data_IF_839052309461
#
_entry.id   IF_839052309461
#
_cell.length_a   1.000
_cell.length_b   1.000
_cell.length_c   1.000
_cell.angle_alpha   90.00
_cell.angle_beta   90.00
_cell.angle_gamma   90.00
#
_symmetry.space_group_name_H-M   'P 1'
#
loop_
_entity.id
_entity.type
_entity.pdbx_description
1 polymer ?
2 non-polymer ?
3 water ?
#
# COMPACT_ATOMS: atom_id res chain seq x y z
N UNK A 11 17.74 -3.48 14.96
CA UNK A 11 18.33 -3.24 13.66
C UNK A 11 19.80 -3.68 13.63
N UNK A 12 20.26 -4.09 12.44
CA UNK A 12 21.65 -4.40 12.21
C UNK A 12 22.38 -3.15 11.74
N UNK A 13 23.55 -2.89 12.31
CA UNK A 13 24.36 -1.76 11.88
C UNK A 13 25.23 -2.21 10.72
N UNK A 14 25.22 -1.45 9.62
CA UNK A 14 25.97 -1.76 8.43
C UNK A 14 27.11 -0.78 8.32
N UNK A 15 28.30 -1.28 7.92
CA UNK A 15 29.43 -0.37 7.77
C UNK A 15 29.35 0.35 6.43
N UNK A 16 29.71 1.64 6.36
CA UNK A 16 29.50 2.36 5.09
C UNK A 16 30.31 1.81 3.93
N UNK A 17 31.45 1.18 4.19
CA UNK A 17 32.25 0.60 3.12
C UNK A 17 31.51 -0.53 2.41
N UNK A 18 30.43 -1.05 2.99
CA UNK A 18 29.66 -2.13 2.38
C UNK A 18 28.56 -1.63 1.46
N UNK A 19 28.34 -0.31 1.39
CA UNK A 19 27.22 0.30 0.70
C UNK A 19 27.74 1.16 -0.43
N UNK A 20 27.17 0.98 -1.62
CA UNK A 20 27.51 1.75 -2.80
C UNK A 20 26.21 2.38 -3.30
N UNK A 21 26.09 3.71 -3.21
CA UNK A 21 24.95 4.39 -3.80
C UNK A 21 25.20 4.57 -5.29
N UNK A 22 24.16 4.35 -6.10
CA UNK A 22 24.30 4.34 -7.55
C UNK A 22 23.45 5.39 -8.26
N UNK A 23 22.15 5.40 -8.03
CA UNK A 23 21.29 6.37 -8.69
C UNK A 23 20.27 6.88 -7.68
N UNK A 24 19.87 8.14 -7.85
CA UNK A 24 18.78 8.70 -7.06
C UNK A 24 17.47 8.15 -7.59
N UNK A 25 16.60 7.71 -6.69
CA UNK A 25 15.26 7.22 -7.02
C UNK A 25 14.16 7.98 -6.29
N UNK A 26 14.51 8.93 -5.43
CA UNK A 26 13.50 9.72 -4.75
C UNK A 26 14.13 10.65 -3.74
N UNK A 27 13.26 11.31 -2.96
CA UNK A 27 13.70 12.29 -1.97
C UNK A 27 13.14 11.93 -0.59
N UNK A 28 13.96 12.16 0.43
CA UNK A 28 13.55 11.98 1.80
C UNK A 28 13.22 13.29 2.49
N UNK A 29 12.97 13.21 3.79
CA UNK A 29 12.63 14.42 4.55
C UNK A 29 13.83 15.35 4.66
N UNK A 30 15.03 14.79 4.79
CA UNK A 30 16.24 15.62 4.78
C UNK A 30 17.37 14.75 4.24
N UNK A 31 17.24 14.43 2.96
CA UNK A 31 18.13 13.53 2.28
C UNK A 31 17.49 13.02 1.02
N UNK A 32 18.19 12.10 0.37
CA UNK A 32 17.73 11.50 -0.86
C UNK A 32 17.59 9.99 -0.68
N UNK A 33 16.86 9.39 -1.61
CA UNK A 33 16.70 7.95 -1.67
C UNK A 33 17.40 7.44 -2.92
N UNK A 34 18.18 6.37 -2.76
CA UNK A 34 19.01 5.84 -3.83
C UNK A 34 18.75 4.35 -4.03
N UNK A 35 18.97 3.88 -5.26
CA UNK A 35 19.24 2.48 -5.48
C UNK A 35 20.75 2.29 -5.36
N UNK A 36 21.15 1.17 -4.77
CA UNK A 36 22.57 0.86 -4.67
C UNK A 36 22.77 -0.61 -4.45
N UNK A 37 23.99 -0.95 -4.02
CA UNK A 37 24.37 -2.33 -3.79
C UNK A 37 24.92 -2.48 -2.39
N UNK A 38 24.63 -3.61 -1.76
CA UNK A 38 25.12 -3.93 -0.43
C UNK A 38 25.99 -5.17 -0.50
N UNK A 39 27.19 -5.09 0.07
CA UNK A 39 28.08 -6.24 0.16
C UNK A 39 27.79 -7.02 1.43
N UNK A 46 26.98 -9.12 -4.35
CA UNK A 46 26.31 -7.88 -3.95
C UNK A 46 24.81 -8.01 -4.15
N UNK A 47 24.03 -7.50 -3.19
CA UNK A 47 22.57 -7.50 -3.30
C UNK A 47 22.09 -6.07 -3.56
N UNK A 48 21.11 -5.89 -4.46
CA UNK A 48 20.58 -4.54 -4.65
C UNK A 48 19.78 -4.10 -3.43
N UNK A 49 19.87 -2.81 -3.13
CA UNK A 49 19.19 -2.24 -1.98
C UNK A 49 18.66 -0.88 -2.33
N UNK A 50 17.72 -0.40 -1.51
CA UNK A 50 17.31 0.98 -1.51
C UNK A 50 17.84 1.65 -0.25
N UNK A 51 18.22 2.92 -0.36
CA UNK A 51 19.00 3.61 0.66
C UNK A 51 18.42 5.00 0.88
N UNK A 52 17.93 5.29 2.07
CA UNK A 52 17.47 6.64 2.41
C UNK A 52 18.48 7.27 3.35
N UNK A 53 18.92 8.49 3.04
CA UNK A 53 19.96 9.15 3.81
C UNK A 53 19.39 10.29 4.63
N UNK A 54 20.10 10.63 5.70
CA UNK A 54 19.83 11.82 6.51
C UNK A 54 21.08 12.68 6.46
N UNK A 55 20.99 13.81 5.77
CA UNK A 55 22.14 14.59 5.37
C UNK A 55 22.49 15.65 6.40
N UNK A 56 23.72 16.13 6.33
CA UNK A 56 24.22 17.09 7.30
C UNK A 56 23.29 18.29 7.43
N UNK A 57 23.04 18.68 8.67
CA UNK A 57 22.17 19.78 8.97
C UNK A 57 20.83 19.36 9.51
N UNK A 58 20.54 18.07 9.53
CA UNK A 58 19.27 17.59 10.01
C UNK A 58 19.04 18.07 11.43
N UNK A 59 17.77 18.30 11.76
CA UNK A 59 17.39 18.76 13.07
C UNK A 59 17.25 17.60 14.04
N UNK A 60 17.08 17.95 15.32
CA UNK A 60 16.82 16.95 16.34
C UNK A 60 15.56 16.15 16.02
N UNK A 61 14.47 16.84 15.69
CA UNK A 61 13.24 16.11 15.36
C UNK A 61 13.45 15.18 14.17
N UNK A 62 14.18 15.65 13.15
CA UNK A 62 14.43 14.78 11.99
C UNK A 62 15.24 13.56 12.39
N UNK A 63 16.22 13.72 13.27
CA UNK A 63 16.98 12.56 13.73
C UNK A 63 16.11 11.60 14.52
N UNK A 64 15.27 12.12 15.40
CA UNK A 64 14.38 11.26 16.16
C UNK A 64 13.44 10.52 15.22
N UNK A 65 12.89 11.21 14.22
CA UNK A 65 11.96 10.55 13.31
C UNK A 65 12.66 9.52 12.45
N UNK A 66 13.89 9.82 12.02
CA UNK A 66 14.62 8.92 11.13
C UNK A 66 15.04 7.65 11.86
N UNK A 67 15.67 7.79 13.01
CA UNK A 67 16.07 6.60 13.76
C UNK A 67 14.85 5.88 14.33
N UNK A 68 13.77 6.63 14.60
CA UNK A 68 12.55 5.97 15.02
C UNK A 68 11.97 5.11 13.91
N UNK A 69 12.02 5.62 12.68
CA UNK A 69 11.59 4.84 11.52
C UNK A 69 12.43 3.59 11.39
N UNK A 70 13.75 3.74 11.49
CA UNK A 70 14.61 2.55 11.40
C UNK A 70 14.25 1.55 12.49
N UNK A 71 13.98 2.04 13.70
CA UNK A 71 13.71 1.14 14.81
C UNK A 71 12.42 0.38 14.64
N UNK A 72 11.38 1.04 14.12
CA UNK A 72 10.13 0.32 13.93
C UNK A 72 10.26 -0.65 12.76
N UNK A 73 10.95 -0.24 11.70
CA UNK A 73 11.13 -1.13 10.56
C UNK A 73 11.91 -2.36 10.94
N UNK A 74 12.86 -2.23 11.87
CA UNK A 74 13.61 -3.39 12.31
C UNK A 74 12.76 -4.42 13.03
N UNK A 75 11.63 -4.01 13.59
CA UNK A 75 10.76 -4.96 14.27
C UNK A 75 9.80 -5.68 13.32
N UNK A 76 9.69 -5.25 12.07
CA UNK A 76 8.78 -5.88 11.11
C UNK A 76 9.45 -7.12 10.53
N UNK A 77 8.83 -8.30 10.72
CA UNK A 77 9.33 -9.54 10.12
C UNK A 77 8.14 -10.27 9.55
N UNK A 78 7.77 -9.94 8.32
CA UNK A 78 6.62 -10.53 7.69
C UNK A 78 6.82 -10.54 6.18
N UNK A 79 6.31 -11.59 5.55
CA UNK A 79 6.40 -11.78 4.11
C UNK A 79 5.86 -10.62 3.31
N UNK A 80 4.88 -9.88 3.85
CA UNK A 80 4.22 -8.83 3.10
C UNK A 80 4.54 -7.44 3.64
N UNK A 81 5.65 -7.27 4.34
CA UNK A 81 6.15 -5.98 4.80
C UNK A 81 7.59 -5.83 4.32
N UNK A 82 7.95 -4.63 3.87
CA UNK A 82 9.31 -4.39 3.40
C UNK A 82 10.30 -4.77 4.50
N UNK A 83 11.41 -5.38 4.08
CA UNK A 83 12.43 -5.84 5.00
C UNK A 83 13.58 -4.86 5.10
N UNK A 84 13.91 -4.49 6.33
CA UNK A 84 15.08 -3.68 6.63
C UNK A 84 16.34 -4.53 6.56
N UNK A 85 17.30 -4.12 5.73
CA UNK A 85 18.60 -4.77 5.74
C UNK A 85 19.44 -4.26 6.91
N UNK A 86 19.39 -2.96 7.16
CA UNK A 86 20.13 -2.42 8.27
C UNK A 86 20.18 -0.92 8.22
N UNK A 87 20.97 -0.36 9.13
CA UNK A 87 21.03 1.07 9.33
C UNK A 87 22.49 1.46 9.46
N UNK A 88 22.79 2.69 9.05
CA UNK A 88 24.06 3.33 9.35
C UNK A 88 23.72 4.47 10.28
N UNK A 89 24.05 4.31 11.56
CA UNK A 89 23.85 5.34 12.57
C UNK A 89 25.13 5.89 13.16
N UNK A 90 26.25 5.16 13.04
CA UNK A 90 27.52 5.51 13.67
C UNK A 90 28.40 6.40 12.80
N UNK A 91 27.99 6.63 11.56
CA UNK A 91 28.73 7.46 10.62
C UNK A 91 27.73 8.34 9.90
N UNK A 92 28.24 9.40 9.28
CA UNK A 92 27.43 10.35 8.55
C UNK A 92 27.75 10.28 7.07
N UNK A 93 26.75 10.39 6.18
CA UNK A 93 25.33 10.53 6.51
C UNK A 93 24.76 9.24 7.07
N UNK A 94 23.75 9.36 7.92
CA UNK A 94 23.03 8.18 8.38
C UNK A 94 22.16 7.63 7.25
N UNK A 95 21.87 6.32 7.34
CA UNK A 95 21.17 5.64 6.27
C UNK A 95 20.23 4.58 6.80
N UNK A 96 19.10 4.42 6.11
CA UNK A 96 18.19 3.28 6.26
C UNK A 96 18.28 2.49 4.97
N UNK A 97 18.53 1.19 5.05
CA UNK A 97 18.81 0.36 3.89
C UNK A 97 17.80 -0.78 3.86
N UNK A 98 17.07 -0.90 2.77
CA UNK A 98 16.09 -1.95 2.64
C UNK A 98 16.40 -2.82 1.44
N UNK A 99 15.74 -3.97 1.40
CA UNK A 99 15.72 -4.77 0.18
C UNK A 99 15.19 -3.91 -0.96
N UNK A 100 15.55 -4.30 -2.19
CA UNK A 100 15.14 -3.56 -3.37
C UNK A 100 14.22 -4.45 -4.22
N UNK A 101 13.12 -3.88 -4.69
CA UNK A 101 12.11 -4.65 -5.44
C UNK A 101 12.10 -4.12 -6.87
N UNK A 102 12.57 -4.97 -7.82
CA UNK A 102 12.82 -4.47 -9.18
C UNK A 102 11.54 -4.10 -9.93
N UNK A 103 10.40 -4.66 -9.54
CA UNK A 103 9.16 -4.26 -10.19
C UNK A 103 8.60 -2.95 -9.65
N UNK A 104 9.17 -2.42 -8.56
CA UNK A 104 8.81 -1.10 -8.09
C UNK A 104 7.46 -1.03 -7.41
N UNK A 105 6.91 0.18 -7.39
CA UNK A 105 5.68 0.45 -6.70
C UNK A 105 4.49 -0.09 -7.46
N UNK A 106 3.49 -0.55 -6.71
CA UNK A 106 2.37 -1.29 -7.27
C UNK A 106 1.50 -0.44 -8.20
N UNK A 107 1.29 0.83 -7.87
CA UNK A 107 0.43 1.65 -8.73
C UNK A 107 1.02 1.78 -10.13
N UNK A 108 2.29 2.13 -10.23
CA UNK A 108 2.95 2.26 -11.53
C UNK A 108 3.03 0.91 -12.23
N UNK A 109 3.35 -0.14 -11.47
CA UNK A 109 3.42 -1.50 -12.02
C UNK A 109 2.12 -1.87 -12.71
N UNK A 110 0.99 -1.72 -12.04
CA UNK A 110 -0.24 -2.15 -12.68
C UNK A 110 -0.60 -1.28 -13.87
N UNK A 111 -0.32 0.04 -13.81
CA UNK A 111 -0.65 0.90 -14.94
C UNK A 111 0.20 0.57 -16.16
N UNK A 112 1.38 0.00 -15.96
CA UNK A 112 2.28 -0.43 -17.04
C UNK A 112 1.99 -1.83 -17.51
N UNK A 113 1.05 -2.54 -16.88
CA UNK A 113 0.77 -3.96 -17.15
C UNK A 113 -0.73 -4.17 -17.28
N UNK A 114 -1.42 -3.20 -17.87
CA UNK A 114 -2.89 -3.21 -17.90
C UNK A 114 -3.40 -4.49 -18.52
N UNK A 115 -4.31 -5.17 -17.81
CA UNK A 115 -4.94 -6.37 -18.33
C UNK A 115 -4.08 -7.60 -18.41
N UNK A 116 -2.88 -7.60 -17.84
CA UNK A 116 -1.93 -8.70 -18.07
C UNK A 116 -2.05 -9.85 -17.07
N UNK A 117 -2.86 -9.73 -16.03
CA UNK A 117 -2.90 -10.72 -14.97
C UNK A 117 -4.26 -11.39 -14.87
N UNK A 118 -4.27 -12.56 -14.27
CA UNK A 118 -5.54 -13.21 -14.03
C UNK A 118 -6.20 -12.63 -12.79
N UNK A 119 -7.51 -12.82 -12.69
CA UNK A 119 -8.23 -12.42 -11.49
C UNK A 119 -7.61 -13.06 -10.25
N UNK A 120 -7.24 -14.33 -10.34
CA UNK A 120 -6.65 -15.00 -9.19
C UNK A 120 -5.32 -14.36 -8.80
N UNK A 121 -4.50 -13.94 -9.77
CA UNK A 121 -3.27 -13.24 -9.45
C UNK A 121 -3.56 -11.92 -8.75
N UNK A 122 -4.53 -11.17 -9.24
CA UNK A 122 -4.87 -9.89 -8.61
C UNK A 122 -5.35 -10.09 -7.19
N UNK A 123 -6.24 -11.07 -6.98
CA UNK A 123 -6.77 -11.30 -5.64
C UNK A 123 -5.68 -11.83 -4.72
N UNK A 124 -4.73 -12.61 -5.25
CA UNK A 124 -3.58 -13.00 -4.46
C UNK A 124 -2.76 -11.83 -3.99
N UNK A 125 -2.60 -10.79 -4.81
CA UNK A 125 -1.88 -9.61 -4.35
C UNK A 125 -2.62 -8.93 -3.21
N UNK A 126 -3.94 -8.90 -3.30
CA UNK A 126 -4.72 -8.33 -2.23
C UNK A 126 -4.62 -9.12 -0.95
N UNK A 127 -4.63 -10.45 -1.03
CA UNK A 127 -4.47 -11.27 0.17
C UNK A 127 -3.14 -10.96 0.85
N UNK A 128 -2.08 -10.81 0.06
CA UNK A 128 -0.80 -10.50 0.66
C UNK A 128 -0.77 -9.15 1.34
N UNK A 129 -1.28 -8.11 0.67
CA UNK A 129 -1.36 -6.80 1.28
C UNK A 129 -2.16 -6.88 2.58
N UNK A 130 -3.29 -7.58 2.54
CA UNK A 130 -4.12 -7.72 3.75
C UNK A 130 -3.38 -8.42 4.88
N UNK A 131 -2.59 -9.44 4.55
CA UNK A 131 -1.83 -10.14 5.58
C UNK A 131 -0.80 -9.22 6.20
N UNK A 132 -0.13 -8.43 5.37
CA UNK A 132 0.80 -7.46 5.93
C UNK A 132 0.11 -6.45 6.83
N UNK A 133 -1.07 -5.98 6.41
CA UNK A 133 -1.81 -5.01 7.22
C UNK A 133 -2.32 -5.65 8.50
N UNK A 134 -2.77 -6.90 8.46
CA UNK A 134 -3.19 -7.58 9.69
C UNK A 134 -2.03 -7.62 10.67
N UNK A 135 -0.83 -7.91 10.18
CA UNK A 135 0.36 -7.94 11.03
C UNK A 135 0.62 -6.58 11.66
N UNK A 136 0.61 -5.52 10.84
CA UNK A 136 0.83 -4.18 11.39
C UNK A 136 -0.22 -3.81 12.43
N UNK A 137 -1.50 -3.98 12.09
CA UNK A 137 -2.56 -3.61 13.02
C UNK A 137 -2.43 -4.38 14.32
N UNK A 138 -2.07 -5.65 14.24
CA UNK A 138 -1.90 -6.51 15.41
C UNK A 138 -0.78 -6.02 16.30
N UNK A 139 0.27 -5.46 15.74
CA UNK A 139 1.33 -4.93 16.60
C UNK A 139 1.11 -3.47 16.91
N UNK A 140 -0.10 -3.00 16.68
CA UNK A 140 -0.51 -1.63 17.02
C UNK A 140 0.26 -0.57 16.23
N UNK A 141 0.54 -0.86 14.98
CA UNK A 141 1.13 0.09 14.04
C UNK A 141 0.03 0.54 13.08
N UNK A 142 -0.36 1.80 13.16
CA UNK A 142 -1.32 2.39 12.25
C UNK A 142 -0.56 3.00 11.08
N UNK A 143 -0.91 2.60 9.87
CA UNK A 143 -0.12 2.99 8.71
C UNK A 143 -0.34 4.46 8.36
N UNK A 144 -1.60 4.86 8.18
CA UNK A 144 -2.08 6.20 7.84
C UNK A 144 -1.95 6.57 6.37
N UNK A 145 -1.14 5.86 5.59
CA UNK A 145 -0.93 6.25 4.20
C UNK A 145 -0.94 5.03 3.30
N UNK A 146 -1.86 4.12 3.54
CA UNK A 146 -1.94 2.91 2.75
C UNK A 146 -2.55 3.24 1.40
N UNK A 147 -1.84 2.93 0.34
CA UNK A 147 -2.19 3.26 -1.04
C UNK A 147 -1.26 2.41 -1.91
N UNK A 148 -1.65 2.16 -3.15
CA UNK A 148 -0.81 1.32 -3.99
C UNK A 148 0.56 1.95 -4.20
N UNK A 149 0.67 3.27 -4.17
CA UNK A 149 1.98 3.90 -4.35
C UNK A 149 2.95 3.56 -3.22
N UNK A 150 2.46 3.05 -2.08
CA UNK A 150 3.31 2.67 -0.95
C UNK A 150 3.46 1.17 -0.82
N UNK A 151 3.21 0.40 -1.89
CA UNK A 151 3.36 -1.04 -1.88
C UNK A 151 4.37 -1.40 -2.95
N UNK A 152 5.36 -2.22 -2.60
CA UNK A 152 6.36 -2.68 -3.56
C UNK A 152 6.04 -4.10 -4.01
N UNK A 153 6.48 -4.45 -5.21
CA UNK A 153 6.19 -5.74 -5.81
C UNK A 153 7.50 -6.42 -6.17
N UNK A 154 7.70 -7.65 -5.67
CA UNK A 154 8.89 -8.41 -6.02
C UNK A 154 8.69 -9.27 -7.26
N UNK A 155 9.72 -10.03 -7.62
CA UNK A 155 9.73 -10.80 -8.86
C UNK A 155 8.94 -12.10 -8.75
N UNK A 156 8.30 -12.36 -7.60
CA UNK A 156 7.30 -13.39 -7.44
C UNK A 156 5.90 -12.83 -7.31
N UNK A 157 5.68 -11.54 -7.64
CA UNK A 157 4.40 -10.86 -7.50
C UNK A 157 3.99 -10.67 -6.05
N UNK A 158 4.92 -10.82 -5.11
CA UNK A 158 4.59 -10.62 -3.70
C UNK A 158 4.61 -9.12 -3.40
N UNK A 159 3.54 -8.66 -2.77
CA UNK A 159 3.41 -7.26 -2.40
C UNK A 159 3.93 -7.04 -0.98
N UNK A 160 4.73 -5.99 -0.83
CA UNK A 160 5.36 -5.62 0.42
C UNK A 160 4.87 -4.24 0.80
N UNK A 161 4.09 -4.15 1.88
CA UNK A 161 3.64 -2.86 2.38
C UNK A 161 4.84 -2.08 2.87
N UNK A 162 4.90 -0.81 2.47
CA UNK A 162 5.98 0.09 2.75
C UNK A 162 5.38 1.45 3.09
N UNK A 163 6.24 2.45 3.27
CA UNK A 163 5.74 3.82 3.43
C UNK A 163 6.84 4.78 3.01
N UNK A 164 6.67 5.40 1.86
CA UNK A 164 7.65 6.31 1.33
C UNK A 164 7.40 7.76 1.74
N UNK A 165 6.44 8.01 2.59
CA UNK A 165 6.07 9.36 2.95
C UNK A 165 5.08 9.95 1.97
N UNK A 166 4.59 11.14 2.30
CA UNK A 166 3.60 11.80 1.46
C UNK A 166 4.21 12.31 0.17
N UNK A 186 -3.48 12.54 1.25
CA UNK A 186 -4.14 11.55 0.40
C UNK A 186 -5.62 11.42 0.73
N UNK A 187 -6.36 12.52 0.51
CA UNK A 187 -7.77 12.57 0.84
C UNK A 187 -8.51 11.33 0.31
N UNK A 188 -8.30 10.99 -0.95
CA UNK A 188 -9.20 10.00 -1.53
C UNK A 188 -8.87 8.57 -1.10
N UNK A 189 -7.79 8.37 -0.33
CA UNK A 189 -7.50 7.09 0.31
C UNK A 189 -7.88 7.07 1.78
N UNK A 190 -8.30 8.20 2.36
CA UNK A 190 -8.42 8.32 3.80
C UNK A 190 -9.86 8.22 4.26
N UNK A 191 -10.07 7.53 5.40
CA UNK A 191 -11.40 7.38 5.95
C UNK A 191 -11.96 8.71 6.42
N UNK A 192 -13.29 8.86 6.42
CA UNK A 192 -13.89 10.13 6.85
C UNK A 192 -13.47 10.63 8.22
N UNK A 193 -13.36 9.75 9.22
CA UNK A 193 -13.05 10.20 10.57
C UNK A 193 -11.60 10.66 10.65
N UNK A 194 -10.73 10.11 9.81
CA UNK A 194 -9.34 10.52 9.80
C UNK A 194 -9.19 11.89 9.17
N UNK A 195 -9.95 12.15 8.10
CA UNK A 195 -9.95 13.48 7.51
C UNK A 195 -10.59 14.49 8.45
N UNK A 196 -11.76 14.17 8.97
CA UNK A 196 -12.56 15.14 9.71
C UNK A 196 -11.88 15.52 11.03
N UNK A 197 -11.46 14.52 11.81
CA UNK A 197 -10.98 14.82 13.15
C UNK A 197 -9.69 14.09 13.51
N UNK A 198 -8.96 13.62 12.51
CA UNK A 198 -7.60 13.13 12.68
C UNK A 198 -7.57 11.83 13.48
N UNK A 199 -8.64 11.05 13.38
CA UNK A 199 -8.72 9.76 14.07
C UNK A 199 -8.19 8.68 13.13
N UNK A 200 -6.90 8.39 13.24
CA UNK A 200 -6.23 7.35 12.47
C UNK A 200 -6.11 6.11 13.31
N UNK A 201 -6.68 5.02 12.81
CA UNK A 201 -6.65 3.73 13.50
C UNK A 201 -6.53 2.63 12.46
N UNK A 202 -6.45 1.39 12.91
CA UNK A 202 -6.47 0.29 11.94
C UNK A 202 -7.81 0.19 11.21
N UNK A 203 -8.88 0.81 11.73
CA UNK A 203 -10.13 0.86 10.98
C UNK A 203 -10.09 1.90 9.85
N UNK A 204 -9.38 3.02 10.04
CA UNK A 204 -9.17 3.91 8.92
C UNK A 204 -8.23 3.30 7.89
N UNK A 205 -7.25 2.50 8.33
CA UNK A 205 -6.47 1.74 7.39
C UNK A 205 -7.31 0.74 6.60
N UNK A 206 -8.36 0.17 7.22
CA UNK A 206 -9.26 -0.73 6.48
C UNK A 206 -9.96 0.02 5.34
N UNK A 207 -10.43 1.23 5.60
CA UNK A 207 -10.97 2.07 4.52
C UNK A 207 -9.96 2.19 3.39
N UNK A 208 -8.73 2.56 3.72
CA UNK A 208 -7.69 2.70 2.72
C UNK A 208 -7.48 1.40 1.97
N UNK A 209 -7.50 0.28 2.69
CA UNK A 209 -7.35 -1.02 2.05
C UNK A 209 -8.43 -1.25 1.00
N UNK A 210 -9.66 -0.86 1.31
CA UNK A 210 -10.70 -0.95 0.30
C UNK A 210 -10.38 -0.17 -0.95
N UNK A 211 -9.85 1.05 -0.80
CA UNK A 211 -9.41 1.81 -1.95
C UNK A 211 -8.30 1.07 -2.70
N UNK A 212 -7.33 0.50 -1.97
CA UNK A 212 -6.29 -0.29 -2.63
C UNK A 212 -6.89 -1.46 -3.40
N UNK A 213 -7.90 -2.13 -2.86
CA UNK A 213 -8.54 -3.19 -3.61
C UNK A 213 -9.05 -2.66 -4.95
N UNK A 214 -9.68 -1.49 -4.92
CA UNK A 214 -10.18 -0.89 -6.15
C UNK A 214 -9.03 -0.52 -7.08
N UNK A 215 -7.94 0.01 -6.54
CA UNK A 215 -6.77 0.30 -7.38
C UNK A 215 -6.25 -0.96 -8.06
N UNK A 216 -6.16 -2.07 -7.31
CA UNK A 216 -5.62 -3.28 -7.92
C UNK A 216 -6.54 -3.79 -9.00
N UNK A 217 -7.85 -3.87 -8.72
CA UNK A 217 -8.77 -4.49 -9.66
C UNK A 217 -8.98 -3.65 -10.91
N UNK A 218 -8.64 -2.36 -10.87
CA UNK A 218 -8.72 -1.48 -12.03
C UNK A 218 -7.37 -1.27 -12.72
N UNK A 219 -6.33 -1.97 -12.28
CA UNK A 219 -4.98 -1.78 -12.85
C UNK A 219 -4.48 -0.35 -12.64
N UNK A 220 -4.72 0.19 -11.46
CA UNK A 220 -4.13 1.45 -11.10
C UNK A 220 -4.88 2.68 -11.55
N UNK A 221 -6.18 2.59 -11.68
CA UNK A 221 -6.95 3.80 -11.95
C UNK A 221 -6.93 4.74 -10.77
N UNK A 222 -7.12 6.01 -11.04
CA UNK A 222 -7.17 7.02 -9.99
C UNK A 222 -8.51 6.96 -9.27
N UNK A 223 -8.55 6.70 -7.97
CA UNK A 223 -9.82 6.67 -7.25
C UNK A 223 -10.62 7.94 -7.51
N UNK A 224 -11.88 7.78 -7.90
CA UNK A 224 -12.83 8.87 -8.13
C UNK A 224 -12.50 9.69 -9.37
N UNK A 225 -11.55 9.21 -10.20
CA UNK A 225 -11.20 9.86 -11.49
C UNK A 225 -10.96 11.34 -11.25
N UNK A 226 -11.59 12.23 -11.99
CA UNK A 226 -11.23 13.63 -11.99
C UNK A 226 -11.87 14.41 -10.86
N UNK A 227 -12.65 13.79 -9.97
CA UNK A 227 -13.26 14.56 -8.88
C UNK A 227 -12.17 15.23 -8.07
N UNK A 228 -12.43 16.46 -7.64
CA UNK A 228 -11.51 17.15 -6.74
C UNK A 228 -11.59 16.55 -5.34
N UNK A 229 -10.63 16.89 -4.48
CA UNK A 229 -10.68 16.37 -3.12
C UNK A 229 -11.98 16.78 -2.42
N UNK A 230 -12.43 18.02 -2.58
CA UNK A 230 -13.66 18.42 -1.95
C UNK A 230 -14.86 17.66 -2.52
N UNK A 231 -14.87 17.43 -3.83
CA UNK A 231 -15.96 16.67 -4.44
C UNK A 231 -15.97 15.24 -3.96
N UNK A 232 -14.79 14.64 -3.74
CA UNK A 232 -14.74 13.29 -3.18
C UNK A 232 -15.37 13.25 -1.80
N UNK A 233 -14.94 14.16 -0.92
CA UNK A 233 -15.48 14.15 0.43
C UNK A 233 -16.99 14.38 0.41
N UNK A 234 -17.48 15.28 -0.45
CA UNK A 234 -18.92 15.54 -0.55
C UNK A 234 -19.66 14.30 -1.03
N UNK A 235 -19.12 13.62 -2.02
CA UNK A 235 -19.74 12.39 -2.53
C UNK A 235 -19.82 11.35 -1.43
N UNK A 236 -18.71 11.11 -0.74
CA UNK A 236 -18.73 10.14 0.35
C UNK A 236 -19.82 10.51 1.35
N UNK A 237 -19.82 11.77 1.78
CA UNK A 237 -20.78 12.18 2.80
C UNK A 237 -22.20 12.03 2.30
N UNK A 238 -22.45 12.24 1.02
CA UNK A 238 -23.78 12.07 0.42
C UNK A 238 -24.14 10.56 0.31
N UNK A 239 -23.20 9.65 0.58
CA UNK A 239 -23.46 8.23 0.50
C UNK A 239 -22.98 7.53 -0.75
N UNK A 240 -22.43 8.25 -1.72
CA UNK A 240 -21.91 7.59 -2.91
C UNK A 240 -20.63 6.83 -2.60
N UNK A 241 -20.40 5.76 -3.38
CA UNK A 241 -19.19 4.96 -3.27
C UNK A 241 -18.71 4.61 -4.67
N UNK A 242 -17.42 4.28 -4.77
CA UNK A 242 -16.85 3.90 -6.06
C UNK A 242 -17.64 2.74 -6.65
N UNK A 243 -17.91 2.78 -7.95
CA UNK A 243 -18.61 1.68 -8.63
C UNK A 243 -17.67 0.51 -8.85
N UNK A 244 -18.24 -0.63 -9.23
CA UNK A 244 -17.40 -1.79 -9.39
C UNK A 244 -16.41 -1.58 -10.55
N UNK A 245 -15.19 -2.06 -10.39
CA UNK A 245 -14.30 -2.24 -11.55
C UNK A 245 -14.90 -3.21 -12.56
N UNK A 246 -14.40 -3.11 -13.79
CA UNK A 246 -14.70 -4.11 -14.79
C UNK A 246 -14.10 -5.44 -14.39
N UNK A 247 -14.79 -6.52 -14.74
CA UNK A 247 -14.28 -7.88 -14.58
C UNK A 247 -13.95 -8.19 -13.12
N UNK A 248 -14.77 -7.68 -12.19
CA UNK A 248 -14.49 -7.79 -10.77
C UNK A 248 -15.37 -8.86 -10.14
N UNK A 249 -14.79 -9.84 -9.44
CA UNK A 249 -15.62 -10.80 -8.72
C UNK A 249 -16.59 -10.09 -7.78
N UNK A 250 -17.82 -10.59 -7.76
CA UNK A 250 -18.84 -10.06 -6.86
C UNK A 250 -18.35 -10.04 -5.42
N UNK A 251 -17.69 -11.11 -4.97
CA UNK A 251 -17.26 -11.19 -3.57
C UNK A 251 -16.25 -10.10 -3.25
N UNK A 252 -15.41 -9.77 -4.22
CA UNK A 252 -14.38 -8.76 -4.03
C UNK A 252 -14.98 -7.36 -3.94
N UNK A 253 -15.97 -7.07 -4.79
CA UNK A 253 -16.66 -5.77 -4.69
C UNK A 253 -17.43 -5.66 -3.39
N UNK A 254 -18.12 -6.73 -2.97
CA UNK A 254 -18.81 -6.72 -1.69
C UNK A 254 -17.85 -6.40 -0.56
N UNK A 255 -16.67 -6.99 -0.59
CA UNK A 255 -15.69 -6.78 0.46
C UNK A 255 -15.19 -5.34 0.47
N UNK A 256 -14.83 -4.79 -0.69
CA UNK A 256 -14.36 -3.42 -0.68
C UNK A 256 -15.46 -2.48 -0.20
N UNK A 257 -16.70 -2.73 -0.59
CA UNK A 257 -17.80 -1.89 -0.12
C UNK A 257 -17.92 -1.89 1.40
N UNK A 258 -17.73 -3.05 2.04
CA UNK A 258 -17.79 -3.10 3.50
C UNK A 258 -16.67 -2.29 4.13
N UNK A 259 -15.51 -2.24 3.50
CA UNK A 259 -14.44 -1.42 4.01
C UNK A 259 -14.78 0.05 4.05
N UNK A 260 -15.76 0.47 3.26
CA UNK A 260 -16.14 1.88 3.15
C UNK A 260 -17.41 2.22 3.91
N UNK A 261 -17.71 1.48 4.97
CA UNK A 261 -18.81 1.88 5.82
C UNK A 261 -18.45 3.15 6.54
N UNK A 262 -19.40 4.09 6.59
CA UNK A 262 -19.18 5.34 7.26
C UNK A 262 -18.83 5.10 8.73
N UNK A 263 -19.58 4.20 9.38
CA UNK A 263 -19.40 3.92 10.81
C UNK A 263 -18.21 2.99 10.97
N UNK A 264 -17.16 3.49 11.59
CA UNK A 264 -15.90 2.76 11.69
C UNK A 264 -16.09 1.37 12.31
N UNK A 265 -16.97 1.27 13.30
CA UNK A 265 -17.15 0.01 14.02
C UNK A 265 -17.77 -1.05 13.14
N UNK A 266 -18.40 -0.69 12.02
CA UNK A 266 -19.03 -1.67 11.15
C UNK A 266 -18.07 -2.27 10.14
N UNK A 267 -16.90 -1.68 9.93
CA UNK A 267 -15.97 -2.19 8.93
C UNK A 267 -15.39 -3.53 9.37
N UNK A 268 -15.03 -4.39 8.42
CA UNK A 268 -14.28 -5.61 8.78
C UNK A 268 -12.99 -5.25 9.49
N UNK A 269 -12.53 -6.14 10.36
CA UNK A 269 -11.16 -6.10 10.85
C UNK A 269 -10.25 -6.73 9.80
N UNK A 270 -8.96 -6.44 9.89
CA UNK A 270 -8.04 -7.08 8.95
C UNK A 270 -8.09 -8.60 9.04
N UNK A 271 -8.33 -9.16 10.23
CA UNK A 271 -8.44 -10.62 10.32
C UNK A 271 -9.57 -11.13 9.44
N UNK A 272 -10.69 -10.42 9.42
CA UNK A 272 -11.82 -10.82 8.58
C UNK A 272 -11.46 -10.74 7.11
N UNK A 273 -10.78 -9.68 6.72
CA UNK A 273 -10.37 -9.50 5.33
C UNK A 273 -9.44 -10.62 4.87
N UNK A 274 -8.43 -10.92 5.68
CA UNK A 274 -7.50 -11.98 5.31
C UNK A 274 -8.24 -13.29 5.17
N UNK A 275 -9.11 -13.60 6.12
CA UNK A 275 -9.82 -14.86 6.10
C UNK A 275 -10.64 -15.01 4.85
N UNK A 276 -11.41 -13.97 4.50
CA UNK A 276 -12.25 -14.01 3.31
C UNK A 276 -11.42 -14.18 2.05
N UNK A 277 -10.37 -13.40 1.91
CA UNK A 277 -9.53 -13.49 0.72
C UNK A 277 -8.88 -14.85 0.61
N UNK A 278 -8.40 -15.39 1.72
CA UNK A 278 -7.82 -16.74 1.69
C UNK A 278 -8.84 -17.78 1.25
N UNK A 279 -10.06 -17.69 1.74
CA UNK A 279 -11.06 -18.69 1.40
C UNK A 279 -11.47 -18.58 -0.06
N UNK A 280 -11.57 -17.34 -0.57
CA UNK A 280 -11.90 -17.15 -1.98
C UNK A 280 -10.83 -17.73 -2.88
N UNK A 281 -9.55 -17.52 -2.53
CA UNK A 281 -8.46 -18.06 -3.34
C UNK A 281 -8.44 -19.58 -3.29
N UNK A 282 -8.73 -20.15 -2.12
CA UNK A 282 -8.64 -21.58 -1.98
C UNK A 282 -9.79 -22.32 -2.63
N UNK A 283 -10.91 -21.63 -2.86
CA UNK A 283 -12.04 -22.14 -3.64
C UNK A 283 -12.23 -21.21 -4.83
N UNK A 284 -11.33 -21.27 -5.81
CA UNK A 284 -11.26 -20.20 -6.81
C UNK A 284 -12.47 -20.09 -7.72
N UNK A 285 -13.32 -21.10 -7.80
CA UNK A 285 -14.57 -20.90 -8.54
C UNK A 285 -15.42 -19.81 -7.92
N UNK A 286 -15.22 -19.51 -6.64
CA UNK A 286 -15.96 -18.43 -5.98
C UNK A 286 -15.74 -17.10 -6.66
N UNK A 287 -14.62 -16.93 -7.36
CA UNK A 287 -14.27 -15.66 -7.99
C UNK A 287 -14.82 -15.55 -9.41
N UNK A 288 -15.44 -16.58 -9.94
CA UNK A 288 -15.98 -16.55 -11.30
C UNK A 288 -17.27 -15.74 -11.40
N UNK A 289 -18.01 -15.57 -10.31
CA UNK A 289 -19.21 -14.78 -10.31
C UNK A 289 -18.84 -13.30 -10.25
N UNK A 290 -19.17 -12.54 -11.28
CA UNK A 290 -18.74 -11.16 -11.39
C UNK A 290 -19.85 -10.19 -11.02
N UNK A 291 -19.46 -9.08 -10.40
CA UNK A 291 -20.40 -7.99 -10.18
C UNK A 291 -20.70 -7.33 -11.52
N UNK A 292 -21.95 -6.90 -11.69
CA UNK A 292 -22.33 -6.15 -12.88
C UNK A 292 -21.55 -4.86 -12.97
N UNK A 293 -21.02 -4.58 -14.15
CA UNK A 293 -20.35 -3.32 -14.41
C UNK A 293 -21.33 -2.34 -15.03
N UNK A 294 -21.40 -1.14 -14.46
CA UNK A 294 -22.35 -0.12 -14.88
C UNK A 294 -21.78 0.60 -16.10
N UNK A 295 -22.36 0.42 -17.27
CA UNK A 295 -21.81 1.09 -18.46
C UNK A 295 -21.94 2.60 -18.31
N UNK A 296 -20.84 3.30 -18.55
CA UNK A 296 -20.85 4.76 -18.64
C UNK A 296 -21.07 5.23 -20.08
N UNK A 297 -21.02 4.31 -21.04
CA UNK A 297 -21.13 4.60 -22.46
C UNK A 297 -21.92 3.48 -23.10
N UNK A 298 -22.85 3.83 -23.96
CA UNK A 298 -23.63 2.87 -24.72
C UNK A 298 -23.14 2.85 -26.16
N UNK A 299 -22.87 1.64 -26.66
CA UNK A 299 -22.56 1.41 -28.06
C UNK A 299 -23.64 0.47 -28.57
N UNK A 300 -24.43 0.94 -29.53
CA UNK A 300 -25.48 0.16 -30.15
C UNK A 300 -24.98 -0.36 -31.49
N UNK A 301 -25.06 -1.67 -31.72
CA UNK A 301 -24.77 -2.22 -33.03
C UNK A 301 -25.81 -3.27 -33.38
N UNK A 302 -26.02 -3.54 -34.68
CA UNK A 302 -26.98 -4.59 -35.07
C UNK A 302 -26.44 -6.01 -34.87
#
# INVERSE_FOLDING_TARGET
>A
GDPNQAVLKFTTEIHPSCVTRQKVIGAGEFGEVYKGMLKTSSGKKEVPVAIKTLKAGYTEKQRVDFLGEAGIMGQFSHHNIIRLEGVISKYKPMMIITEYMENGALDKFLREKDGEFSVLQLVGMLRGIAAGMKYLANMNYVHRDLAARNILVNSNLVCKVSDFGLSRVLEDDPEATYTTSGGKIPIRWTAPEAISYRKFTSASDVWSFGIVMWEVMTYGERPYWELSNHEVMKAINDGFRLPTPMDCPSAIYQLMMQCWQQERARRPKFADIVSILDKLIRAPDSLKTLADFDPRVSIRLPSTSG
#
